data_IF_337857879611
#
_entry.id   IF_337857879611
#
_cell.length_a   1.000
_cell.length_b   1.000
_cell.length_c   1.000
_cell.angle_alpha   90.00
_cell.angle_beta   90.00
_cell.angle_gamma   90.00
#
_symmetry.space_group_name_H-M   'P 1'
#
loop_
_entity.id
_entity.type
_entity.pdbx_description
1 polymer ?
#
# COMPACT_ATOMS: atom_id res chain seq x y z
N UNK A 1 3.05 -4.73 14.54
CA UNK A 1 1.57 -4.90 14.68
C UNK A 1 1.54 -4.94 12.93
N UNK A 2 0.47 -5.59 12.51
CA UNK A 2 0.56 -6.11 10.44
C UNK A 2 -1.23 -4.87 10.69
N UNK A 3 -1.04 -3.66 9.88
CA UNK A 3 -1.94 -2.68 9.84
C UNK A 3 -2.69 -3.27 8.48
N UNK A 4 -1.69 -3.01 7.33
CA UNK A 4 -2.01 -3.43 6.05
C UNK A 4 -2.63 -4.68 5.79
N UNK A 5 -3.82 -5.12 5.04
CA UNK A 5 -4.59 -5.90 4.43
C UNK A 5 -5.28 -6.08 3.20
N UNK A 6 -5.63 -6.92 2.22
CA UNK A 6 -6.07 -7.33 1.29
C UNK A 6 -7.79 -7.43 1.06
N UNK A 7 -8.36 -6.48 1.09
CA UNK A 7 -10.36 -6.75 1.28
C UNK A 7 -11.03 -7.56 0.18
N UNK A 8 -10.48 -7.06 -0.95
CA UNK A 8 -10.82 -7.57 -2.48
C UNK A 8 -9.87 -7.50 -3.55
N UNK A 9 -9.89 -8.72 -4.68
CA UNK A 9 -8.66 -8.46 -5.53
C UNK A 9 -9.59 -9.35 -7.10
N UNK A 10 -8.98 -8.74 -8.02
CA UNK A 10 -9.47 -9.67 -9.32
C UNK A 10 -8.45 -9.31 -10.25
N UNK A 11 -8.79 -9.64 -11.46
CA UNK A 11 -8.35 -9.03 -12.76
C UNK A 11 -7.37 -7.64 -12.81
N UNK A 12 -6.19 -7.76 -12.40
CA UNK A 12 -5.17 -6.36 -12.50
C UNK A 12 -6.10 -5.27 -11.58
N UNK A 13 -6.87 -5.72 -10.29
CA UNK A 13 -7.11 -4.61 -9.23
C UNK A 13 -7.27 -5.36 -7.72
N UNK A 14 -7.00 -4.84 -6.74
CA UNK A 14 -7.36 -4.89 -5.70
C UNK A 14 -7.48 -4.06 -4.49
N UNK A 15 -8.18 -4.61 -3.71
CA UNK A 15 -8.53 -3.44 -2.64
C UNK A 15 -8.01 -3.85 -1.33
N UNK A 16 -7.79 -2.35 -0.69
CA UNK A 16 -6.51 -2.79 0.89
C UNK A 16 -7.47 -1.45 1.50
N UNK A 17 -6.98 -2.38 3.10
CA UNK A 17 -7.51 -1.25 3.58
C UNK A 17 -6.74 -1.35 4.74
N UNK A 18 -6.02 -0.48 5.19
CA UNK A 18 -5.25 -0.40 7.13
C UNK A 18 -5.51 -0.09 8.24
N UNK A 19 -4.94 0.37 9.33
CA UNK A 19 -5.15 1.11 10.37
C UNK A 19 -4.03 2.39 10.61
N UNK A 20 -4.29 3.69 10.47
CA UNK A 20 -3.42 4.62 11.12
C UNK A 20 -2.52 4.26 12.15
N UNK A 21 -1.26 4.72 12.22
CA UNK A 21 0.14 4.50 12.68
C UNK A 21 -0.33 5.20 14.02
N UNK A 22 0.32 4.18 14.94
CA UNK A 22 -0.02 5.00 16.87
C UNK A 22 0.82 6.48 16.65
N UNK A 23 1.56 6.43 15.90
CA UNK A 23 2.03 7.89 16.43
C UNK A 23 2.62 8.28 14.69
N UNK A 24 3.02 9.58 15.07
CA UNK A 24 3.64 10.02 13.89
C UNK A 24 2.92 11.75 13.73
N UNK A 25 2.31 11.56 14.35
CA UNK A 25 1.38 13.30 14.43
C UNK A 25 -0.10 12.85 13.68
N UNK A 26 -0.58 14.03 12.98
CA UNK A 26 -1.74 13.80 11.98
C UNK A 26 -1.11 13.40 10.43
N UNK A 27 -1.62 12.53 10.38
CA UNK A 27 -1.48 11.92 8.76
C UNK A 27 -2.29 12.76 7.85
N UNK A 28 -1.38 13.40 6.60
CA UNK A 28 -1.94 13.97 5.46
C UNK A 28 -2.37 13.35 4.19
N UNK A 29 -1.46 12.08 4.10
CA UNK A 29 -2.72 10.86 2.89
C UNK A 29 -1.30 9.62 3.67
N UNK A 30 -1.94 8.64 2.66
CA UNK A 30 -0.78 7.17 2.49
C UNK A 30 -0.66 7.06 1.30
N UNK A 31 0.25 6.75 0.92
CA UNK A 31 1.50 6.38 -0.12
C UNK A 31 1.20 4.87 -0.23
N UNK A 32 0.45 4.36 -1.13
CA UNK A 32 0.19 2.87 -1.66
C UNK A 32 1.32 2.54 -2.40
N UNK A 33 2.53 1.87 -1.79
CA UNK A 33 3.73 1.91 -2.94
C UNK A 33 3.83 -0.04 -3.54
N UNK A 34 4.16 -0.19 -4.47
CA UNK A 34 4.11 -1.74 -5.17
C UNK A 34 5.78 -1.96 -5.62
N UNK A 35 6.26 -3.26 -5.56
CA UNK A 35 7.43 -3.90 -6.10
C UNK A 35 6.71 -5.16 -6.58
N UNK A 36 7.37 -5.74 -7.60
CA UNK A 36 7.89 -7.28 -7.79
C UNK A 36 8.16 -7.80 -6.35
N UNK A 37 7.57 -9.26 -6.25
CA UNK A 37 7.82 -9.51 -5.16
C UNK A 37 9.36 -10.52 -5.19
N UNK A 38 10.09 -9.85 -3.91
CA UNK A 38 11.72 -10.08 -3.76
C UNK A 38 12.66 -9.50 -4.88
N UNK A 39 11.97 -8.48 -5.57
CA UNK A 39 12.48 -8.11 -6.37
C UNK A 39 12.58 -6.29 -7.01
N UNK A 40 13.27 -5.42 -7.30
CA UNK A 40 12.95 -3.91 -7.80
C UNK A 40 12.59 -2.77 -6.44
N UNK A 41 12.82 -1.68 -6.89
CA UNK A 41 12.49 -0.80 -5.95
C UNK A 41 11.03 -0.51 -6.09
N UNK A 42 10.44 0.16 -4.94
CA UNK A 42 8.78 0.21 -4.63
C UNK A 42 8.83 1.73 -5.37
N UNK A 43 7.68 1.54 -5.94
CA UNK A 43 7.18 2.52 -7.21
C UNK A 43 5.73 3.06 -6.10
N UNK A 44 5.49 4.27 -6.31
CA UNK A 44 3.90 4.76 -5.73
C UNK A 44 3.02 4.02 -7.26
N UNK A 45 1.59 3.64 -6.79
CA UNK A 45 1.06 3.13 -7.63
C UNK A 45 -0.72 3.83 -6.91
N UNK A 46 -0.82 4.55 -5.81
CA UNK A 46 -1.62 5.32 -5.25
C UNK A 46 -1.77 5.88 -4.07
N UNK A 47 -2.52 7.38 -4.08
CA UNK A 47 -2.06 7.59 -2.98
C UNK A 47 -3.21 8.33 -2.03
N UNK A 48 -4.06 7.37 -0.86
CA UNK A 48 -5.25 7.65 -0.04
C UNK A 48 -5.04 8.60 0.57
N UNK A 49 -6.49 9.45 1.08
CA UNK A 49 -6.78 10.15 1.88
C UNK A 49 -6.88 9.30 2.93
N UNK A 50 -8.17 8.45 2.82
CA UNK A 50 -8.47 7.39 4.14
C UNK A 50 -7.38 6.32 4.39
N UNK A 51 -7.90 5.80 5.30
CA UNK A 51 -7.54 4.49 5.30
C UNK A 51 -7.84 3.18 4.63
N UNK A 52 -8.15 3.07 3.54
CA UNK A 52 -8.47 2.25 2.59
C UNK A 52 -7.84 2.52 1.11
N UNK A 53 -7.75 1.71 -0.17
CA UNK A 53 -7.59 1.70 -1.33
C UNK A 53 -7.93 0.92 -2.40
N UNK A 54 -8.16 1.08 -3.57
CA UNK A 54 -8.42 0.27 -4.68
C UNK A 54 -7.53 0.98 -5.69
N UNK A 55 -6.44 -0.02 -5.84
CA UNK A 55 -5.52 0.03 -7.30
C UNK A 55 -6.19 -0.83 -8.51
N UNK A 56 -6.04 0.18 -9.27
CA UNK A 56 -6.08 -0.85 -10.44
C UNK A 56 -5.02 -0.71 -11.50
N UNK A 57 -5.08 -1.73 -12.85
CA UNK A 57 -4.07 -1.79 -13.78
C UNK A 57 -2.51 -2.07 -13.33
N UNK A 58 -2.82 -3.39 -12.76
CA UNK A 58 -1.73 -3.92 -12.12
C UNK A 58 -1.67 -5.11 -12.93
N UNK A 59 -0.09 -5.38 -13.06
CA UNK A 59 0.33 -6.80 -13.97
C UNK A 59 -0.12 -7.84 -13.47
N UNK A 60 -0.76 -8.35 -14.44
CA UNK A 60 -1.34 -9.91 -14.48
C UNK A 60 -0.15 -10.84 -14.62
N UNK A 61 -0.18 -12.02 -14.17
CA UNK A 61 0.19 -13.36 -14.04
C UNK A 61 1.94 -12.51 -12.95
N UNK A 62 1.92 -11.42 -12.72
CA UNK A 62 2.78 -11.32 -11.26
C UNK A 62 2.50 -11.36 -10.06
N UNK A 63 4.01 -11.54 -9.29
CA UNK A 63 3.34 -11.57 -7.83
C UNK A 63 3.99 -10.67 -7.24
N UNK A 64 3.07 -9.38 -6.89
CA UNK A 64 3.21 -8.16 -6.80
C UNK A 64 3.34 -8.01 -4.80
N UNK A 65 4.02 -7.32 -4.13
CA UNK A 65 3.84 -7.01 -3.20
C UNK A 65 3.64 -5.49 -2.79
N UNK A 66 3.00 -5.45 -1.90
CA UNK A 66 2.70 -3.90 -1.55
C UNK A 66 2.71 -3.31 0.23
N UNK A 67 2.71 -2.15 -0.06
CA UNK A 67 2.99 -1.44 1.39
C UNK A 67 2.26 -0.06 1.36
N UNK A 68 1.98 0.75 2.64
CA UNK A 68 1.62 1.55 2.52
C UNK A 68 2.19 2.59 3.22
N UNK A 69 2.50 4.17 3.33
CA UNK A 69 3.47 4.77 4.06
C UNK A 69 2.65 6.25 4.37
N UNK A 70 2.53 6.04 5.39
CA UNK A 70 1.88 7.44 5.88
C UNK A 70 2.64 8.89 5.64
N UNK A 71 2.49 10.23 5.56
CA UNK A 71 2.63 10.74 4.79
C UNK A 71 2.26 11.72 5.42
N UNK A 72 3.30 13.20 6.14
CA UNK A 72 2.33 14.47 6.81
C UNK A 72 3.46 15.62 6.26
N UNK A 73 3.26 16.73 7.40
CA UNK A 73 3.81 17.83 7.19
C UNK A 73 5.75 17.53 7.49
N UNK A 74 5.73 16.84 7.95
CA UNK A 74 7.36 15.93 8.52
C UNK A 74 8.02 15.37 7.55
N UNK A 75 7.31 14.48 6.43
CA UNK A 75 7.77 13.58 5.91
C UNK A 75 6.98 12.14 5.53
N UNK A 76 8.00 11.26 5.39
CA UNK A 76 7.15 10.11 5.17
C UNK A 76 7.65 9.65 6.29
N UNK A 77 6.38 8.63 6.25
CA UNK A 77 6.85 7.53 8.05
C UNK A 77 7.02 6.11 7.78
N UNK A 78 6.86 5.84 8.50
CA UNK A 78 7.49 3.99 8.92
C UNK A 78 6.49 3.58 7.43
N UNK A 79 7.18 2.07 6.33
CA UNK A 79 6.59 1.75 6.03
C UNK A 79 5.68 0.66 6.57
N UNK A 80 4.41 0.31 6.33
CA UNK A 80 3.71 -1.10 7.09
C UNK A 80 4.50 -2.32 6.85
N UNK A 81 3.52 -3.23 7.34
CA UNK A 81 3.80 -4.27 7.11
C UNK A 81 3.42 -4.68 4.92
N UNK A 82 4.42 -5.22 4.45
CA UNK A 82 3.88 -6.11 3.40
C UNK A 82 2.82 -7.00 3.13
N UNK A 83 2.45 -6.60 1.72
CA UNK A 83 1.18 -7.78 1.66
C UNK A 83 1.53 -8.38 0.34
N UNK A 84 1.58 -9.26 -0.26
CA UNK A 84 2.08 -10.41 -1.46
C UNK A 84 0.52 -10.99 -1.78
N UNK A 85 0.46 -10.38 -3.17
CA UNK A 85 -0.45 -10.80 -4.12
C UNK A 85 0.09 -11.55 -5.48
N UNK A 86 -0.80 -12.06 -5.94
CA UNK A 86 -1.45 -12.59 -7.30
C UNK A 86 -2.00 -11.93 -8.03
N UNK A 87 -2.35 -11.52 -9.00
CA UNK A 87 -2.85 -10.80 -10.43
C UNK A 87 -2.83 -11.02 -11.69
#
# INVERSE_FOLDING_TARGET
>A
MRSLHVTAQGEGWLEMDWKKPAGGGRVAAYRVQRREAGTGPWTLVEIAMETEARVTDQARGSRLEFCVVATNKAGEGEISNTVTVSL
#
